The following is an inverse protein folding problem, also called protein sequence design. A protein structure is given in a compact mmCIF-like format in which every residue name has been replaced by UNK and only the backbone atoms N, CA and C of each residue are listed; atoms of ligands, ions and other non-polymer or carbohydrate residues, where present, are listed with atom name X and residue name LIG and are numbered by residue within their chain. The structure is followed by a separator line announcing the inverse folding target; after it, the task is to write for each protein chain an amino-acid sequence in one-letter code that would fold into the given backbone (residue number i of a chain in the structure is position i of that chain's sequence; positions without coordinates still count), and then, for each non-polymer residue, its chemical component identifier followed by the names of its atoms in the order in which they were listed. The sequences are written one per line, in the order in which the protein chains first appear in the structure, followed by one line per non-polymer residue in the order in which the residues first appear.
data_IF_790601271829
#
_entry.id   IF_790601271829
#
_cell.length_a   1.000
_cell.length_b   1.000
_cell.length_c   1.000
_cell.angle_alpha   90.00
_cell.angle_beta   90.00
_cell.angle_gamma   90.00
#
_symmetry.space_group_name_H-M   'P 1'
#
loop_
_entity.id
_entity.type
_entity.pdbx_description
1 polymer ?
#
# COMPACT_ATOMS: atom_id res chain seq x y z
N UNK A 1 2.27 11.73 -5.31
CA UNK A 1 1.84 10.51 -4.98
C UNK A 1 0.59 11.07 -3.96
N UNK A 2 -0.23 9.63 -4.27
CA UNK A 2 -1.46 9.73 -3.30
C UNK A 2 -1.60 8.76 -2.27
N UNK A 3 -2.49 9.40 -1.06
CA UNK A 3 -2.56 8.45 0.04
C UNK A 3 -4.12 8.70 0.36
N UNK A 4 -4.89 7.50 0.75
CA UNK A 4 -6.11 7.57 1.57
C UNK A 4 -5.62 7.50 3.22
N UNK A 5 -6.23 8.40 3.88
CA UNK A 5 -6.53 8.61 5.38
C UNK A 5 -6.95 9.42 6.07
N UNK A 6 -7.31 8.82 7.64
CA UNK A 6 -7.60 9.73 8.79
C UNK A 6 -6.46 11.01 9.44
N UNK A 7 -6.89 11.73 9.34
CA UNK A 7 -6.09 12.55 9.87
C UNK A 7 -5.67 12.48 12.07
N UNK A 8 -5.28 12.55 12.07
CA UNK A 8 -5.18 12.20 13.49
C UNK A 8 -5.08 13.78 14.88
N UNK A 9 -5.12 13.65 15.83
CA UNK A 9 -4.95 14.84 16.41
C UNK A 9 -3.23 14.31 16.79
N UNK A 10 -3.02 15.47 16.46
CA UNK A 10 -1.45 15.90 17.28
C UNK A 10 -0.38 14.96 16.50
N UNK A 11 -1.08 14.59 15.12
CA UNK A 11 -0.17 13.24 14.30
C UNK A 11 -0.56 14.05 12.93
N UNK A 12 -1.30 14.67 12.49
CA UNK A 12 -1.41 14.95 11.23
C UNK A 12 -1.92 14.44 10.29
N UNK A 13 -2.35 14.56 8.77
CA UNK A 13 -2.88 13.74 8.12
C UNK A 13 -2.43 12.56 7.30
N UNK A 14 -0.98 12.79 7.64
CA UNK A 14 -0.12 11.26 7.01
C UNK A 14 -0.70 10.17 8.10
N UNK A 15 -0.07 10.81 8.89
CA UNK A 15 -0.33 9.93 10.91
C UNK A 15 0.69 8.68 10.95
N UNK A 16 1.79 8.79 10.29
CA UNK A 16 3.00 7.54 10.43
C UNK A 16 3.51 7.10 11.55
N UNK A 17 3.94 5.83 11.73
CA UNK A 17 4.14 5.25 12.98
C UNK A 17 5.41 5.38 13.37
N UNK A 18 5.81 5.45 14.37
CA UNK A 18 7.03 6.10 14.42
C UNK A 18 7.63 4.65 15.01
N UNK A 19 8.60 4.06 14.43
CA UNK A 19 9.49 2.71 15.12
C UNK A 19 10.57 3.13 15.73
N UNK A 20 11.26 2.11 16.32
CA UNK A 20 12.24 2.22 17.09
C UNK A 20 13.19 1.74 16.30
N UNK A 21 14.54 2.24 16.63
CA UNK A 21 15.81 1.81 16.56
C UNK A 21 16.59 0.87 17.19
N UNK A 22 15.78 0.28 18.12
CA UNK A 22 16.30 -1.29 18.90
C UNK A 22 14.74 -2.00 18.82
N UNK A 23 14.90 -2.70 17.66
CA UNK A 23 13.30 -3.62 18.09
C UNK A 23 13.57 -4.77 18.62
N UNK A 24 13.07 -4.28 20.06
CA UNK A 24 12.42 -5.36 20.83
C UNK A 24 11.22 -5.88 20.54
N UNK A 25 10.33 -4.53 19.58
CA UNK A 25 9.58 -5.32 19.02
C UNK A 25 9.33 -5.93 17.76
N UNK A 26 9.13 -7.08 17.88
CA UNK A 26 8.99 -7.80 16.44
C UNK A 26 8.58 -6.99 14.74
N UNK A 27 9.43 -7.18 13.77
CA UNK A 27 9.38 -6.90 12.41
C UNK A 27 8.21 -7.11 11.75
N UNK A 28 7.60 -8.27 12.16
CA UNK A 28 6.25 -9.09 11.58
C UNK A 28 5.59 -7.87 12.17
N UNK A 29 5.08 -7.23 13.01
CA UNK A 29 4.34 -6.11 13.38
C UNK A 29 4.05 -4.91 12.00
N UNK A 30 5.19 -4.58 11.64
CA UNK A 30 5.41 -3.95 10.67
C UNK A 30 5.35 -3.45 9.63
N UNK A 31 4.65 -2.46 8.99
CA UNK A 31 3.77 -1.80 7.51
C UNK A 31 5.64 -2.90 6.35
N UNK A 32 5.36 -3.62 5.19
CA UNK A 32 6.84 -4.08 4.48
C UNK A 32 7.83 -2.89 4.27
N UNK A 33 7.53 -1.95 4.27
CA UNK A 33 8.78 -1.18 4.44
C UNK A 33 9.17 -0.21 5.25
N UNK A 34 8.76 -0.27 6.40
CA UNK A 34 9.00 0.52 7.45
C UNK A 34 10.12 0.49 7.92
N UNK A 35 10.68 1.57 8.63
CA UNK A 35 12.41 1.57 8.63
C UNK A 35 12.64 2.12 10.18
N UNK A 36 13.59 2.02 10.85
CA UNK A 36 13.31 2.92 12.49
C UNK A 36 13.41 4.42 12.21
N UNK A 37 12.28 5.21 12.72
CA UNK A 37 12.24 6.53 12.62
C UNK A 37 10.37 6.08 11.76
N UNK A 38 10.58 6.92 10.73
CA UNK A 38 9.06 7.05 10.08
C UNK A 38 8.71 7.02 8.83
N UNK A 39 7.94 6.53 8.54
CA UNK A 39 7.65 5.66 7.04
C UNK A 39 6.15 6.20 6.41
N UNK A 40 6.25 6.99 5.29
CA UNK A 40 4.75 7.20 4.88
C UNK A 40 4.83 6.57 3.46
N UNK A 41 3.36 6.38 2.83
CA UNK A 41 2.86 5.12 2.40
C UNK A 41 2.18 5.98 1.19
N UNK A 42 2.38 6.29 0.18
CA UNK A 42 1.03 6.46 -1.25
C UNK A 42 1.09 5.41 -2.00
N UNK A 43 0.74 5.61 -3.22
CA UNK A 43 0.53 5.37 -4.92
C UNK A 43 0.45 6.30 -5.58
N UNK A 44 0.81 6.21 -6.68
CA UNK A 44 0.95 6.69 -7.89
C UNK A 44 -0.17 7.08 -8.76
N UNK A 45 -1.27 7.27 -8.29
CA UNK A 45 -2.44 7.02 -8.86
C UNK A 45 -3.34 7.04 -8.15
N UNK A 46 -4.23 8.04 -7.67
CA UNK A 46 -5.53 7.83 -6.75
C UNK A 46 -6.28 6.26 -6.63
N UNK A 47 -6.51 5.72 -7.68
CA UNK A 47 -7.31 4.76 -8.08
C UNK A 47 -6.10 3.44 -6.92
N UNK A 48 -4.98 3.53 -7.27
CA UNK A 48 -3.98 2.51 -6.61
C UNK A 48 -3.82 3.01 -5.09
N UNK A 49 -4.26 4.17 -4.37
CA UNK A 49 -4.25 4.61 -3.10
C UNK A 49 -5.60 3.73 -2.87
N UNK A 50 -6.87 4.37 -3.49
CA UNK A 50 -8.20 3.55 -2.93
C UNK A 50 -7.78 2.27 -2.94
N UNK A 51 -7.35 1.46 -3.97
CA UNK A 51 -7.10 0.14 -3.93
C UNK A 51 -6.36 -0.42 -2.46
N UNK A 52 -5.42 0.35 -2.02
CA UNK A 52 -4.05 -0.28 -1.00
C UNK A 52 -5.04 -0.15 -0.08
N UNK A 53 -5.92 0.67 -0.01
CA UNK A 53 -6.41 1.17 1.33
C UNK A 53 -7.52 0.36 1.67
N UNK A 54 -8.67 -0.04 1.01
CA UNK A 54 -9.81 -1.29 0.25
C UNK A 54 -8.83 -2.81 1.08
N UNK A 55 -7.94 -3.18 0.36
CA UNK A 55 -7.34 -4.23 -0.10
C UNK A 55 -7.40 -5.33 1.44
N UNK A 56 -7.11 -4.64 2.75
CA UNK A 56 -7.28 -5.51 3.97
C UNK A 56 -8.49 -6.20 3.79
N UNK A 57 -9.76 -5.51 3.45
CA UNK A 57 -11.08 -6.09 3.79
C UNK A 57 -11.27 -7.07 2.49
N UNK A 58 -10.81 -7.03 1.41
CA UNK A 58 -11.17 -7.84 0.16
C UNK A 58 -11.55 -9.45 0.79
N UNK A 59 -12.49 -9.53 -0.09
CA UNK A 59 -12.83 -11.29 0.22
C UNK A 59 -11.69 -12.22 -0.37
N UNK A 60 -11.42 -13.09 0.40
CA UNK A 60 -10.41 -14.09 0.19
C UNK A 60 -10.27 -14.81 -0.87
N UNK A 61 -9.28 -15.44 -1.79
CA UNK A 61 -9.58 -16.05 -2.75
C UNK A 61 -10.49 -17.54 -2.66
N UNK A 62 -10.60 -17.46 -1.42
CA UNK A 62 -11.78 -19.05 -0.66
C UNK A 62 -12.95 -18.44 -0.58
N UNK A 63 -13.42 -17.14 -0.39
CA UNK A 63 -14.55 -16.70 -0.29
C UNK A 63 -15.21 -16.51 -2.18
N UNK A 64 -14.14 -16.06 -2.94
CA UNK A 64 -14.53 -15.97 -4.37
C UNK A 64 -15.16 -17.60 -5.00
N UNK A 65 -13.89 -18.31 -4.18
CA UNK A 65 -14.27 -19.60 -4.62
C UNK A 65 -15.67 -20.36 -4.60
N UNK A 66 -15.89 -20.06 -3.21
CA UNK A 66 -17.51 -20.18 -2.70
C UNK A 66 -18.60 -19.51 -2.98
N UNK A 67 -18.61 -18.63 -3.22
CA UNK A 67 -19.57 -17.50 -4.31
C UNK A 67 -19.27 -18.14 -5.76
N UNK A 68 -18.33 -18.64 -6.48
CA UNK A 68 -18.51 -19.15 -7.98
C UNK A 68 -19.22 -20.78 -7.61
N UNK A 69 -18.82 -21.24 -6.71
CA UNK A 69 -20.00 -22.86 -6.62
C UNK A 69 -21.16 -22.58 -6.84
N UNK A 70 -21.72 -21.10 -5.43
CA UNK A 70 -22.68 -21.02 -5.17
C UNK A 70 -23.74 -20.22 -6.59
N UNK A 71 -22.99 -19.79 -7.17
CA UNK A 71 -23.15 -18.65 -8.62
C UNK A 71 -23.78 -19.96 -9.90
N UNK A 72 -22.71 -20.73 -9.37
CA UNK A 72 -23.18 -22.10 -10.74
C UNK A 72 -24.09 -22.85 -10.35
N UNK A 73 -24.66 -23.15 -8.88
CA UNK A 73 -25.64 -23.61 -8.38
C UNK A 73 -26.89 -23.40 -8.73
N UNK A 74 -26.95 -21.98 -8.37
CA UNK A 74 -27.90 -20.74 -9.17
C UNK A 74 -28.02 -20.46 -10.73
N UNK A 75 -27.39 -21.29 -11.48
CA UNK A 75 -26.95 -21.31 -12.98
C UNK A 75 -27.18 -19.49 -13.82
N UNK A 76 -26.28 -19.00 -12.72
CA UNK A 76 -26.12 -17.58 -12.79
C UNK A 76 -24.27 -17.62 -13.25
N UNK A 77 -23.99 -16.15 -13.51
CA UNK A 77 -22.76 -16.21 -13.55
C UNK A 77 -22.09 -15.31 -12.17
N UNK A 78 -21.09 -15.41 -11.71
CA UNK A 78 -20.33 -14.91 -10.74
C UNK A 78 -20.42 -13.80 -10.55
N UNK A 79 -20.18 -12.67 -11.64
CA UNK A 79 -20.83 -11.36 -11.72
C UNK A 79 -21.86 -10.93 -11.68
N UNK A 80 -22.84 -11.89 -11.85
CA UNK A 80 -24.09 -11.28 -11.80
C UNK A 80 -24.89 -11.67 -10.27
N UNK A 81 -24.37 -12.55 -10.00
CA UNK A 81 -24.10 -12.93 -8.31
C UNK A 81 -23.77 -11.97 -7.20
N UNK A 82 -22.75 -11.41 -7.70
CA UNK A 82 -21.87 -10.23 -7.00
C UNK A 82 -23.15 -8.89 -7.52
N UNK A 83 -23.33 -8.80 -8.03
CA UNK A 83 -24.34 -7.34 -8.10
C UNK A 83 -25.67 -7.89 -7.95
N UNK A 84 -26.14 -8.96 -7.80
CA UNK A 84 -27.10 -9.03 -7.10
C UNK A 84 -27.29 -9.02 -5.49
N UNK A 85 -26.09 -9.20 -4.73
CA UNK A 85 -25.71 -9.80 -3.79
C UNK A 85 -25.30 -8.20 -3.23
N UNK A 86 -24.98 -6.99 -3.77
CA UNK A 86 -24.47 -5.59 -3.40
C UNK A 86 -25.89 -4.77 -3.56
N UNK A 87 -27.08 -5.04 -4.98
CA UNK A 87 -27.99 -5.08 -4.97
C UNK A 87 -29.04 -4.77 -3.65
N UNK A 88 -28.58 -6.41 -3.41
CA UNK A 88 -29.52 -6.36 -2.08
C UNK A 88 -28.92 -6.15 -0.71
N UNK A 89 -28.16 -5.01 -0.86
CA UNK A 89 -27.08 -4.41 0.49
C UNK A 89 -26.46 -5.84 1.38
N UNK A 90 -26.33 -6.73 0.76
CA UNK A 90 -25.66 -7.87 1.45
C UNK A 90 -23.93 -7.73 1.42
N UNK A 91 -23.23 -7.61 2.37
CA UNK A 91 -21.90 -7.35 2.18
C UNK A 91 -21.22 -8.74 1.68
N UNK A 92 -20.67 -8.48 0.38
CA UNK A 92 -19.58 -9.61 -0.21
C UNK A 92 -18.50 -9.73 0.91
N UNK A 93 -17.96 -8.18 1.01
CA UNK A 93 -17.43 -7.59 2.44
C UNK A 93 -17.48 -5.93 1.89
N UNK A 94 -18.19 -5.35 3.28
CA UNK A 94 -19.00 -4.14 3.22
C UNK A 94 -17.71 -3.33 3.78
N UNK A 95 -17.38 -1.59 3.54
CA UNK A 95 -17.09 -0.96 4.56
C UNK A 95 -18.57 -0.26 4.79
N UNK A 96 -18.18 0.21 5.82
CA UNK A 96 -19.46 1.30 6.81
C UNK A 96 -19.40 2.24 6.02
N UNK A 97 -20.16 3.58 5.59
CA UNK A 97 -20.19 4.64 5.18
C UNK A 97 -18.79 5.41 5.75
N UNK A 98 -19.13 5.21 7.19
CA UNK A 98 -17.88 5.61 8.27
C UNK A 98 -16.30 5.87 7.33
N UNK A 99 -16.15 5.18 6.74
CA UNK A 99 -15.05 4.48 6.47
C UNK A 99 -14.06 5.60 5.45
N UNK A 100 -15.38 6.21 4.25
CA UNK A 100 -15.30 7.10 3.58
C UNK A 100 -15.22 8.78 4.27
N UNK A 101 -16.33 8.63 5.21
CA UNK A 101 -16.46 10.26 6.10
C UNK A 101 -15.76 10.58 6.45
N UNK A 102 -14.90 9.35 7.16
CA UNK A 102 -13.23 9.57 8.25
C UNK A 102 -11.93 9.73 7.35
N UNK A 103 -12.22 9.57 5.82
CA UNK A 103 -11.02 10.01 5.32
C UNK A 103 -11.13 10.72 4.56
N UNK A 104 -10.08 11.33 4.03
CA UNK A 104 -9.60 11.84 2.88
C UNK A 104 -8.46 11.45 1.68
N UNK A 105 -8.42 11.94 0.58
CA UNK A 105 -7.38 11.32 -0.25
C UNK A 105 -6.24 12.89 -0.47
N UNK A 106 -5.06 12.33 0.24
CA UNK A 106 -3.94 13.38 0.19
C UNK A 106 -3.36 13.11 -1.14
N UNK A 107 -3.20 14.41 -2.07
CA UNK A 107 -2.08 14.48 -2.40
C UNK A 107 -1.01 14.79 -1.94
N UNK A 108 0.63 14.36 -1.93
CA UNK A 108 1.52 13.68 -1.22
C UNK A 108 2.44 14.53 -1.94
N UNK A 109 3.38 15.57 -1.73
CA UNK A 109 4.72 16.48 -2.30
C UNK A 109 5.67 16.00 -1.10
N UNK A 110 6.71 15.55 -1.71
CA UNK A 110 8.01 15.41 -1.23
C UNK A 110 9.33 16.31 -1.70
N UNK A 111 10.28 16.53 -1.23
CA UNK A 111 10.98 17.11 -1.37
C UNK A 111 11.95 16.70 -2.84
N UNK A 112 12.42 17.02 -3.60
CA UNK A 112 13.49 16.83 -5.29
C UNK A 112 14.35 16.32 -4.30
N UNK A 113 14.55 15.03 -4.79
CA UNK A 113 15.38 13.23 -3.92
C UNK A 113 15.10 12.65 -4.54
N UNK A 114 16.33 11.48 -4.99
CA UNK A 114 15.97 10.74 -5.91
C UNK A 114 15.57 8.96 -5.15
N UNK A 115 14.35 8.49 -5.60
CA UNK A 115 13.78 7.55 -5.13
C UNK A 115 13.83 6.34 -5.81
N UNK A 116 14.13 5.27 -5.08
CA UNK A 116 14.83 3.90 -5.32
C UNK A 116 13.73 3.07 -5.97
N UNK A 117 14.14 2.64 -7.22
CA UNK A 117 13.02 1.65 -7.72
C UNK A 117 13.52 0.05 -7.45
N UNK A 118 12.71 -0.40 -6.28
CA UNK A 118 13.06 -1.77 -5.60
C UNK A 118 13.23 -2.75 -6.83
N UNK A 119 12.62 -2.79 -7.89
CA UNK A 119 12.15 -4.00 -8.95
C UNK A 119 13.37 -3.56 -10.11
N UNK A 120 14.35 -2.43 -10.18
CA UNK A 120 15.43 -2.20 -10.96
C UNK A 120 16.23 -3.18 -10.82
N UNK A 121 16.57 -3.72 -12.13
CA UNK A 121 17.98 -4.43 -11.84
C UNK A 121 19.19 -4.58 -11.29
N UNK A 122 19.99 -3.32 -11.16
CA UNK A 122 20.51 -2.76 -10.34
C UNK A 122 19.90 -2.85 -9.01
N UNK A 123 18.94 -2.63 -8.56
CA UNK A 123 18.65 -2.46 -7.54
C UNK A 123 18.74 -3.93 -7.06
N UNK A 124 18.51 -4.23 -7.53
CA UNK A 124 17.96 -5.94 -7.15
C UNK A 124 19.61 -6.65 -6.92
N UNK A 125 20.48 -6.51 -8.25
CA UNK A 125 21.83 -6.61 -7.99
C UNK A 125 23.01 -5.70 -6.44
N UNK A 126 22.55 -4.66 -6.05
CA UNK A 126 22.78 -4.41 -5.38
C UNK A 126 22.45 -4.77 -3.95
N UNK A 127 21.32 -5.24 -3.37
CA UNK A 127 20.35 -5.70 -2.14
C UNK A 127 20.91 -7.28 -2.28
N UNK A 128 21.22 -8.15 -3.10
CA UNK A 128 21.88 -9.14 -3.52
C UNK A 128 23.38 -9.17 -2.91
N UNK A 129 24.00 -8.26 -3.24
CA UNK A 129 25.34 -8.28 -2.68
C UNK A 129 26.01 -7.69 -1.41
N UNK A 130 24.68 -7.19 -0.95
CA UNK A 130 24.48 -6.40 0.29
C UNK A 130 24.61 -7.67 1.50
N UNK A 131 24.45 -8.31 1.24
CA UNK A 131 24.43 -10.05 2.18
C UNK A 131 23.03 -10.21 3.56
N UNK A 132 22.04 -8.97 2.76
CA UNK A 132 20.97 -8.69 4.04
C UNK A 132 20.14 -10.03 3.80
N UNK A 133 20.06 -10.98 2.60
CA UNK A 133 19.12 -11.92 2.53
C UNK A 133 19.80 -12.87 3.13
N UNK A 134 19.16 -13.47 3.94
CA UNK A 134 19.31 -14.76 4.52
C UNK A 134 19.10 -16.50 3.33
N UNK A 135 18.40 -15.49 2.77
CA UNK A 135 18.09 -16.80 1.35
C UNK A 135 19.32 -16.63 0.64
N UNK A 136 19.74 -18.08 -0.21
CA UNK A 136 20.81 -18.41 -1.01
C UNK A 136 20.11 -17.87 -2.70
N UNK A 137 18.98 -18.05 -2.76
CA UNK A 137 17.82 -16.94 -4.48
C UNK A 137 17.24 -15.74 -3.31
N UNK A 138 17.50 -14.32 -3.81
CA UNK A 138 16.69 -13.69 -3.74
C UNK A 138 15.71 -12.72 -4.73
N UNK A 139 14.86 -12.78 -5.09
CA UNK A 139 14.53 -12.66 -6.74
C UNK A 139 12.90 -11.45 -6.17
N UNK A 140 13.05 -10.57 -7.15
CA UNK A 140 11.48 -9.88 -7.10
C UNK A 140 10.85 -10.02 -6.34
N UNK A 141 10.26 -11.36 -6.28
CA UNK A 141 8.77 -12.02 -5.39
C UNK A 141 9.16 -11.86 -4.05
N UNK A 142 10.43 -11.94 -3.55
CA UNK A 142 10.75 -11.91 -2.23
C UNK A 142 11.04 -10.60 -1.62
N UNK A 143 11.55 -9.90 -2.25
CA UNK A 143 11.32 -8.06 -2.33
C UNK A 143 9.73 -7.50 -2.17
N UNK A 144 9.07 -8.04 -2.62
CA UNK A 144 7.52 -7.67 -2.93
C UNK A 144 6.84 -8.07 -2.00
N UNK A 145 7.53 -9.14 -1.51
CA UNK A 145 6.63 -10.51 -0.57
C UNK A 145 5.84 -10.20 0.59
N UNK A 146 6.11 -10.93 1.27
CA UNK A 146 5.16 -10.44 3.04
C UNK A 146 5.82 -10.81 3.78
N UNK A 147 7.21 -11.14 3.80
CA UNK A 147 8.19 -11.46 4.69
C UNK A 147 8.66 -10.14 5.37
N UNK A 148 7.63 -9.75 6.38
CA UNK A 148 8.49 -8.30 6.77
C UNK A 148 9.64 -8.01 7.24
N UNK A 149 10.08 -9.21 7.86
CA UNK A 149 11.61 -9.13 8.37
C UNK A 149 12.42 -9.10 6.98
N UNK A 150 12.43 -9.28 6.21
CA UNK A 150 13.33 -9.08 4.65
C UNK A 150 13.34 -8.07 4.26
N UNK A 151 11.30 -7.63 4.21
CA UNK A 151 10.95 -6.18 3.30
C UNK A 151 11.60 -5.12 4.00
N UNK A 152 11.46 -5.20 5.51
CA UNK A 152 11.88 -3.67 6.57
C UNK A 152 13.15 -3.88 6.64
N UNK A 153 14.30 -4.99 6.66
CA UNK A 153 15.47 -5.36 6.55
C UNK A 153 16.20 -4.16 5.31
N UNK A 154 15.47 -4.92 4.51
CA UNK A 154 16.29 -4.33 2.87
C UNK A 154 16.01 -2.69 2.90
N UNK A 155 14.49 -2.36 3.22
CA UNK A 155 13.76 -0.87 3.17
C UNK A 155 14.99 0.03 4.63
N UNK A 156 15.61 -0.49 5.27
CA UNK A 156 16.60 0.03 6.24
C UNK A 156 17.98 0.18 5.77
N UNK A 157 18.42 -0.74 4.91
CA UNK A 157 19.43 -0.81 4.54
C UNK A 157 19.50 0.36 3.03
N UNK A 158 18.19 0.35 2.24
CA UNK A 158 18.21 1.49 1.36
C UNK A 158 18.38 2.96 1.68
N UNK A 159 17.41 3.14 2.89
CA UNK A 159 17.62 4.12 3.55
C UNK A 159 18.94 4.77 3.95
N UNK A 160 19.86 3.72 4.63
CA UNK A 160 21.38 4.17 5.46
C UNK A 160 21.83 4.18 3.60
N UNK A 161 21.81 3.89 2.24
CA UNK A 161 22.67 4.05 1.42
C UNK A 161 22.53 5.74 1.40
N UNK A 162 23.81 6.07 0.69
CA UNK A 162 24.18 7.44 -0.30
C UNK A 162 24.34 6.99 -1.86
N UNK A 163 23.51 7.87 -2.61
CA UNK A 163 23.25 7.80 -3.49
C UNK A 163 24.88 8.44 -4.41
N UNK A 164 25.02 8.34 -5.59
CA UNK A 164 26.15 8.86 -6.47
C UNK A 164 26.03 10.51 -6.52
N UNK A 165 25.27 11.17 -6.07
CA UNK A 165 24.71 12.21 -5.85
C UNK A 165 25.71 12.79 -4.84
N UNK A 166 25.84 11.45 -3.66
CA UNK A 166 26.12 12.45 -1.92
C UNK A 166 24.83 12.21 -1.11
N UNK A 167 23.59 12.30 -1.76
CA UNK A 167 22.23 12.30 -0.95
C UNK A 167 22.32 10.85 -0.35
N UNK A 168 20.66 11.15 0.20
CA UNK A 168 20.45 9.58 0.93
C UNK A 168 18.88 9.31 -0.08
N UNK A 169 18.51 8.51 -0.24
CA UNK A 169 17.24 8.19 -0.96
C UNK A 169 16.17 9.17 -0.32
N UNK A 170 15.01 9.47 -0.83
CA UNK A 170 13.72 9.81 -0.30
C UNK A 170 12.65 8.59 0.35
N UNK A 171 13.22 7.71 -0.18
CA UNK A 171 12.28 6.34 -0.33
C UNK A 171 12.61 5.57 -1.57
N UNK A 172 11.12 4.44 -1.35
CA UNK A 172 11.55 3.30 -2.26
C UNK A 172 10.31 3.29 -3.06
N UNK A 173 9.80 2.94 -4.73
CA UNK A 173 8.39 2.68 -4.95
C UNK A 173 9.11 0.89 -5.41
N UNK A 174 7.90 0.58 -5.91
CA UNK A 174 7.73 -0.62 -5.39
C UNK A 174 5.78 -0.96 -6.39
N UNK A 175 5.81 -1.83 -7.31
CA UNK A 175 4.48 -2.30 -7.59
C UNK A 175 3.51 -2.57 -6.62
N UNK A 176 2.46 -2.34 -6.85
CA UNK A 176 1.28 -2.50 -5.68
C UNK A 176 1.38 -3.87 -6.16
N UNK A 177 0.55 -4.77 -5.27
CA UNK A 177 0.10 -6.20 -4.79
C UNK A 177 -0.93 -6.03 -5.48
N UNK A 178 -2.16 -5.34 -5.32
CA UNK A 178 -3.67 -5.01 -6.02
C UNK A 178 -3.26 -4.46 -6.99
N UNK A 179 -2.14 -4.39 -7.76
CA UNK A 179 -2.29 -3.46 -9.24
C UNK A 179 -2.13 -3.93 -10.37
N UNK A 180 -3.36 -3.84 -11.19
CA UNK A 180 -3.28 -4.30 -12.24
C UNK A 180 -3.06 -4.32 -13.89
N UNK A 181 -2.17 -2.97 -13.82
CA UNK A 181 -2.01 -2.37 -15.21
C UNK A 181 -0.23 -1.63 -14.76
N UNK A 182 0.04 -1.11 -15.81
CA UNK A 182 1.19 -0.44 -15.62
C UNK A 182 0.98 1.24 -15.23
N UNK A 183 1.68 1.82 -13.88
CA UNK A 183 1.58 2.77 -13.33
C UNK A 183 1.23 2.48 -11.72
N UNK A 184 0.33 1.02 -11.44
CA UNK A 184 0.01 0.91 -10.51
C UNK A 184 1.14 0.96 -9.28
N UNK A 185 2.08 1.87 -9.23
CA UNK A 185 2.93 1.73 -8.07
C UNK A 185 2.58 2.48 -6.25
N UNK A 186 3.55 1.92 -5.76
CA UNK A 186 3.23 2.33 -4.74
C UNK A 186 4.64 2.82 -4.24
N UNK A 187 4.75 3.78 -3.10
CA UNK A 187 5.61 4.56 -2.54
C UNK A 187 5.85 4.30 -1.31
N UNK A 188 6.45 4.35 -0.44
CA UNK A 188 7.10 4.23 1.19
C UNK A 188 8.39 5.47 1.33
N UNK A 189 8.07 6.52 1.36
CA UNK A 189 9.19 7.46 1.93
C UNK A 189 9.53 7.56 2.99
N UNK A 190 10.50 7.79 3.12
CA UNK A 190 11.34 7.69 4.59
C UNK A 190 11.35 9.59 5.37
N UNK A 191 10.99 9.63 6.30
CA UNK A 191 11.02 11.20 7.25
C UNK A 191 11.71 11.23 8.02
N UNK A 192 12.54 12.17 8.55
CA UNK A 192 13.21 12.04 9.61
C UNK A 192 11.96 12.31 11.36
N UNK A 193 10.91 13.24 10.57
CA UNK A 193 10.23 13.73 11.89
C UNK A 193 8.97 13.84 11.21
N UNK A 194 7.90 13.43 12.53
CA UNK A 194 6.36 13.56 12.13
C UNK A 194 5.92 14.84 11.32
N UNK A 195 4.90 14.78 10.23
CA UNK A 195 4.84 16.51 9.86
C UNK A 195 5.70 17.12 9.26
N UNK A 196 6.87 16.09 9.17
CA UNK A 196 8.23 16.89 8.52
C UNK A 196 8.72 16.36 6.88
N UNK A 197 8.96 17.06 5.93
CA UNK A 197 9.55 16.57 4.66
C UNK A 197 8.33 15.94 3.79
N UNK A 198 7.24 15.75 4.35
CA UNK A 198 6.16 15.98 3.32
C UNK A 198 4.99 16.70 3.28
N UNK A 199 4.79 17.66 2.44
CA UNK A 199 3.68 18.68 2.06
C UNK A 199 2.56 17.45 1.53
N UNK A 200 1.33 17.88 2.12
CA UNK A 200 -0.04 17.30 1.71
C UNK A 200 -1.16 17.93 1.19
N UNK A 201 -2.17 18.12 0.69
CA UNK A 201 -2.91 18.89 0.41
C UNK A 201 -4.27 17.47 0.01
N UNK A 202 -5.25 17.48 1.50
CA UNK A 202 -6.96 16.77 0.98
C UNK A 202 -7.65 17.37 0.54
N UNK A 203 -8.73 16.03 0.27
CA UNK A 203 -9.75 16.27 -0.31
C UNK A 203 -10.38 15.04 0.23
N UNK A 204 -12.06 15.32 0.20
CA UNK A 204 -13.07 14.78 0.61
C UNK A 204 -13.37 14.12 -1.00
N UNK A 205 -13.87 12.90 -0.96
CA UNK A 205 -14.24 12.05 -2.54
C UNK A 205 -15.53 11.33 -1.94
N UNK A 206 -16.84 11.67 -2.87
CA UNK A 206 -17.87 11.05 -2.86
C UNK A 206 -17.56 9.64 -3.44
N UNK A 207 -19.13 8.97 -2.75
CA UNK A 207 -19.05 7.53 -2.73
C UNK A 207 -19.12 6.78 -4.63
N UNK A 208 -19.00 8.14 -5.17
CA UNK A 208 -19.45 8.23 -7.10
C UNK A 208 -17.95 8.68 -7.41
N UNK A 209 -16.72 8.53 -6.80
CA UNK A 209 -15.62 9.19 -7.26
C UNK A 209 -15.23 7.95 -8.49
N UNK A 210 -14.73 8.49 -9.60
CA UNK A 210 -14.59 7.12 -10.32
C UNK A 210 -13.12 6.14 -9.82
N UNK A 211 -12.02 6.93 -9.22
CA UNK A 211 -11.36 6.17 -8.96
C UNK A 211 -10.96 5.47 -7.85
N UNK A 212 -12.48 5.87 -6.70
CA UNK A 212 -13.32 5.10 -5.72
C UNK A 212 -13.88 3.36 -6.63
N UNK A 213 -14.13 3.90 -7.22
CA UNK A 213 -15.07 3.15 -8.37
C UNK A 213 -14.08 2.02 -8.74
N UNK A 214 -13.38 2.53 -9.17
CA UNK A 214 -12.64 1.35 -10.13
C UNK A 214 -11.38 0.92 -8.63
N UNK A 215 -11.44 1.29 -7.82
CA UNK A 215 -10.81 0.33 -6.39
C UNK A 215 -11.35 -0.58 -6.16
N UNK A 216 -12.90 -0.11 -5.90
CA UNK A 216 -13.95 -1.13 -5.89
C UNK A 216 -14.20 -2.30 -6.51
N UNK A 217 -13.94 -1.92 -8.20
CA UNK A 217 -13.96 -2.79 -8.67
C UNK A 217 -12.74 -4.04 -8.68
N UNK A 218 -11.77 -3.46 -8.76
CA UNK A 218 -10.31 -4.20 -8.20
C UNK A 218 -10.19 -5.16 -7.02
N UNK A 219 -11.17 -4.30 -5.80
CA UNK A 219 -11.22 -5.46 -4.82
C UNK A 219 -12.12 -5.93 -4.41
N UNK A 220 -12.96 -5.60 -5.03
CA UNK A 220 -14.68 -6.15 -4.48
C UNK A 220 -15.24 -5.50 -3.36
N UNK A 221 -14.39 -4.74 -2.83
CA UNK A 221 -15.15 -4.22 -1.40
C UNK A 221 -15.69 -3.12 -1.59
N UNK A 222 -17.23 -3.35 -1.20
CA UNK A 222 -18.08 -2.29 -2.09
C UNK A 222 -17.81 -1.17 -0.56
N UNK A 223 -18.06 0.57 -1.05
CA UNK A 223 -18.18 1.40 -0.61
C UNK A 223 -19.09 2.17 -0.40
N UNK A 224 -20.10 2.75 0.78
CA UNK A 224 -21.65 3.21 0.70
C UNK A 224 -21.12 5.25 1.07
#
# INVERSE_FOLDING_TARGET
MYRVSVAKPGRGPLNPMERPSDPVVDRRDWNRFDTPGLTIYGADQRATAFTESLAYKAPSAQDYAALAEEARFLGIGLRELLTDLRSAGMPVDGMDPDWRLDREIYRLEFPDRPWVDLIHPDTVIAIKASGIAAADRMSVADLTGDDRALTTAVAQWIRAQRLDDGTQPAGLRYPSKFGFSDGDYCWAGFVAEPNNGCACAGSEFLATDPDLTEAVRRTGVHVS
#
